data_IF_600698871180
#
_entry.id   IF_600698871180
#
_cell.length_a   1.000
_cell.length_b   1.000
_cell.length_c   1.000
_cell.angle_alpha   90.00
_cell.angle_beta   90.00
_cell.angle_gamma   90.00
#
_symmetry.space_group_name_H-M   'P 1'
#
loop_
_entity.id
_entity.type
_entity.pdbx_description
1 polymer ?
#
# COMPACT_ATOMS: atom_id res chain seq x y z
N UNK A 1 17.57 -16.35 -19.21
CA UNK A 1 17.41 -15.78 -19.04
C UNK A 1 16.49 -14.98 -18.21
N UNK A 2 16.96 -14.35 -17.94
CA UNK A 2 16.57 -13.39 -16.68
C UNK A 2 15.69 -13.44 -16.99
N UNK A 3 14.24 -13.56 -17.21
CA UNK A 3 13.58 -13.39 -17.08
C UNK A 3 12.87 -14.69 -15.98
N UNK A 4 13.62 -15.32 -15.30
CA UNK A 4 13.14 -15.90 -14.39
C UNK A 4 13.45 -14.59 -13.21
N UNK A 5 14.83 -13.90 -12.90
CA UNK A 5 14.49 -13.44 -11.98
C UNK A 5 13.37 -12.17 -11.93
N UNK A 6 12.97 -11.49 -13.17
CA UNK A 6 11.43 -11.16 -13.36
C UNK A 6 10.12 -11.52 -12.79
N UNK A 7 10.10 -12.83 -13.07
CA UNK A 7 9.02 -13.50 -12.38
C UNK A 7 9.09 -13.54 -10.69
N UNK A 8 10.28 -13.94 -10.26
CA UNK A 8 10.47 -14.11 -8.71
C UNK A 8 9.77 -13.08 -8.26
N UNK A 9 10.26 -11.91 -8.51
CA UNK A 9 9.98 -10.82 -7.90
C UNK A 9 9.04 -9.74 -8.42
N UNK A 10 7.99 -10.39 -9.29
CA UNK A 10 7.01 -9.99 -9.77
C UNK A 10 5.94 -9.85 -8.81
N UNK A 11 6.03 -9.58 -7.55
CA UNK A 11 5.01 -9.34 -6.70
C UNK A 11 4.01 -7.56 -7.05
N UNK A 12 2.88 -8.10 -6.54
CA UNK A 12 2.19 -6.78 -7.36
C UNK A 12 1.80 -5.89 -5.86
N UNK A 13 1.80 -4.32 -6.14
CA UNK A 13 1.33 -3.30 -5.72
C UNK A 13 -0.13 -2.95 -5.63
N UNK A 14 -0.54 -2.38 -4.90
CA UNK A 14 -2.25 -1.51 -5.17
C UNK A 14 -1.80 -0.70 -4.58
N UNK A 15 -1.70 0.86 -5.42
CA UNK A 15 -1.11 2.21 -5.22
C UNK A 15 -2.57 2.61 -5.33
N UNK A 16 -3.34 3.09 -4.17
CA UNK A 16 -4.44 4.24 -4.00
C UNK A 16 -4.26 5.52 -3.62
N UNK A 17 -4.34 6.22 -4.83
CA UNK A 17 -3.98 7.70 -4.81
C UNK A 17 -4.47 8.40 -5.53
N UNK A 18 -5.20 10.01 -5.29
CA UNK A 18 -5.91 10.60 -6.32
C UNK A 18 -5.13 11.80 -7.16
N UNK A 19 -3.25 11.98 -6.78
CA UNK A 19 -2.97 12.97 -6.94
C UNK A 19 -2.12 11.90 -8.64
N UNK A 20 -2.29 12.09 -9.71
CA UNK A 20 -1.69 11.50 -10.54
C UNK A 20 -0.35 11.54 -10.77
N UNK A 21 0.27 12.71 -10.40
CA UNK A 21 1.85 13.16 -10.21
C UNK A 21 1.85 11.71 -9.00
N UNK A 22 1.45 12.07 -8.01
CA UNK A 22 2.14 10.49 -6.98
C UNK A 22 2.12 9.38 -7.96
N UNK A 23 1.12 8.76 -8.27
CA UNK A 23 0.69 7.65 -8.61
C UNK A 23 2.03 7.48 -10.15
N UNK A 24 2.21 8.25 -10.51
CA UNK A 24 3.28 8.09 -11.55
C UNK A 24 4.35 7.49 -10.84
N UNK A 25 4.73 8.10 -9.98
CA UNK A 25 6.16 8.41 -9.19
C UNK A 25 6.21 6.72 -8.79
N UNK A 26 5.14 6.13 -7.93
CA UNK A 26 5.15 5.04 -7.28
C UNK A 26 5.35 4.28 -8.76
N UNK A 27 4.40 4.13 -9.53
CA UNK A 27 4.33 3.17 -10.49
C UNK A 27 6.28 3.20 -11.26
N UNK A 28 6.34 4.04 -11.22
CA UNK A 28 8.20 4.40 -11.64
C UNK A 28 8.89 3.78 -10.88
N UNK A 29 8.76 4.42 -10.00
CA UNK A 29 9.56 3.55 -8.72
C UNK A 29 9.54 2.13 -8.36
N UNK A 30 8.18 1.52 -8.13
CA UNK A 30 8.33 0.25 -7.88
C UNK A 30 8.62 -0.45 -8.70
N UNK A 31 8.21 -0.17 -10.11
CA UNK A 31 8.95 -1.17 -11.61
C UNK A 31 10.09 -1.21 -11.30
N UNK A 32 11.08 -0.23 -10.95
CA UNK A 32 12.45 -0.16 -11.13
C UNK A 32 12.72 -1.38 -10.34
N UNK A 33 11.78 -1.71 -9.17
CA UNK A 33 12.29 -2.45 -7.83
C UNK A 33 11.86 -4.13 -8.17
N UNK A 34 11.22 -4.22 -9.50
CA UNK A 34 10.89 -5.54 -9.74
C UNK A 34 9.18 -5.47 -9.62
N UNK A 35 8.71 -4.92 -8.75
CA UNK A 35 6.84 -5.01 -8.67
C UNK A 35 6.28 -4.84 -9.35
N UNK A 36 5.03 -5.20 -9.64
CA UNK A 36 4.12 -5.09 -10.59
C UNK A 36 3.26 -3.81 -9.76
N UNK A 37 2.79 -3.17 -10.43
CA UNK A 37 2.02 -1.73 -9.94
C UNK A 37 0.45 -1.97 -9.98
N UNK A 38 -0.39 -1.98 -9.44
CA UNK A 38 -1.69 -1.47 -10.61
C UNK A 38 -2.16 -0.14 -9.20
N UNK A 39 -3.08 0.83 -10.10
CA UNK A 39 -3.72 1.77 -9.41
C UNK A 39 -5.01 2.39 -9.33
N UNK A 40 -5.06 2.53 -7.96
CA UNK A 40 -6.71 3.37 -8.37
C UNK A 40 -6.70 4.89 -8.11
N UNK A 41 -7.66 5.80 -8.18
CA UNK A 41 -7.38 7.31 -8.01
C UNK A 41 -8.33 7.61 -6.75
N UNK A 42 -9.72 6.43 -6.49
CA UNK A 42 -10.46 6.82 -5.71
C UNK A 42 -10.61 5.62 -5.12
N UNK A 43 -11.53 5.55 -3.58
CA UNK A 43 -11.56 4.24 -3.31
C UNK A 43 -12.91 3.01 -3.58
N UNK A 44 -13.52 3.43 -4.89
CA UNK A 44 -14.30 2.78 -5.04
C UNK A 44 -13.61 1.83 -6.59
N UNK A 45 -12.35 2.81 -7.38
CA UNK A 45 -12.15 2.28 -8.18
C UNK A 45 -10.75 1.09 -7.35
N UNK A 46 -10.28 1.98 -6.06
CA UNK A 46 -9.68 0.50 -5.34
C UNK A 46 -10.79 -0.47 -5.15
N UNK A 47 -11.66 -0.41 -4.77
CA UNK A 47 -12.41 -1.83 -4.61
C UNK A 47 -12.55 -2.67 -5.98
N UNK A 48 -12.45 -2.25 -6.86
CA UNK A 48 -12.83 -3.11 -8.19
C UNK A 48 -11.32 -3.68 -8.64
N UNK A 49 -10.05 -2.73 -8.42
CA UNK A 49 -9.23 -2.96 -8.81
C UNK A 49 -8.59 -3.92 -8.05
N UNK A 50 -8.99 -4.18 -6.67
CA UNK A 50 -8.16 -5.52 -5.91
C UNK A 50 -9.37 -6.58 -6.15
N UNK A 51 -10.17 -6.71 -6.54
CA UNK A 51 -11.06 -7.14 -7.31
C UNK A 51 -10.97 -8.03 -8.19
N UNK A 52 -10.12 -7.28 -8.76
CA UNK A 52 -9.77 -7.63 -10.83
C UNK A 52 -8.31 -8.42 -10.13
N UNK A 53 -7.82 -7.93 -9.25
CA UNK A 53 -6.12 -8.76 -8.82
C UNK A 53 -6.22 -9.02 -7.41
N UNK A 54 -6.21 -10.07 -7.28
CA UNK A 54 -5.92 -11.08 -6.22
C UNK A 54 -5.14 -11.32 -5.94
N UNK A 55 -4.11 -11.55 -6.99
CA UNK A 55 -2.68 -11.70 -6.39
C UNK A 55 -1.80 -10.35 -5.85
N UNK A 56 -2.49 -9.44 -5.12
CA UNK A 56 -1.91 -8.53 -4.68
C UNK A 56 -1.29 -8.12 -3.37
N UNK A 57 -0.22 -7.80 -3.37
CA UNK A 57 1.04 -8.65 -1.87
C UNK A 57 0.38 -7.47 -1.41
N UNK A 58 0.53 -6.10 -1.05
CA UNK A 58 0.19 -4.72 -0.42
C UNK A 58 -0.14 -3.93 -1.03
N UNK A 59 -1.16 -2.88 0.13
CA UNK A 59 -1.74 -2.14 -0.60
C UNK A 59 -0.88 -0.34 0.04
N UNK A 60 -0.95 0.25 -0.83
CA UNK A 60 -0.17 1.33 -0.40
C UNK A 60 -1.75 2.58 -0.66
N UNK A 61 -2.20 3.25 0.31
CA UNK A 61 -2.80 3.77 0.64
C UNK A 61 -3.19 5.15 0.93
N UNK A 62 -3.65 6.24 0.67
CA UNK A 62 -3.98 7.81 1.06
C UNK A 62 -4.92 8.05 1.78
N UNK A 63 -5.26 8.34 2.50
CA UNK A 63 -6.27 9.09 3.24
C UNK A 63 -7.59 9.20 2.89
N UNK A 64 -7.04 10.44 2.41
CA UNK A 64 -7.86 12.04 1.86
C UNK A 64 -8.07 11.82 -0.04
N UNK A 65 -9.43 10.94 -0.01
CA UNK A 65 -9.89 10.66 -1.17
C UNK A 65 -11.24 10.88 -1.12
N UNK A 66 -11.30 11.74 -2.87
CA UNK A 66 -12.48 11.85 -2.55
C UNK A 66 -13.99 10.92 -2.76
N UNK A 67 -14.39 11.32 -2.24
CA UNK A 67 -16.19 10.46 -1.98
C UNK A 67 -15.88 9.72 -0.65
N UNK A 68 -15.19 8.40 -0.88
CA UNK A 68 -15.27 7.68 -0.03
C UNK A 68 -14.16 7.69 0.80
N UNK A 69 -13.48 8.04 1.84
CA UNK A 69 -12.34 8.08 2.45
C UNK A 69 -11.52 6.94 2.19
N UNK A 70 -10.09 7.11 2.75
CA UNK A 70 -9.94 5.98 2.91
C UNK A 70 -9.70 5.26 4.13
N UNK A 71 -10.11 5.85 5.31
CA UNK A 71 -10.72 5.13 6.54
C UNK A 71 -11.86 4.43 6.23
N UNK A 72 -12.98 4.56 5.42
CA UNK A 72 -13.81 3.63 5.07
C UNK A 72 -13.69 2.61 4.00
N UNK A 73 -12.57 3.06 3.23
CA UNK A 73 -12.18 1.97 2.79
C UNK A 73 -11.57 0.65 3.06
N UNK A 74 -10.37 1.31 4.25
CA UNK A 74 -9.82 0.23 5.13
C UNK A 74 -11.03 -0.53 6.23
N UNK A 75 -11.79 0.22 6.69
CA UNK A 75 -13.00 -1.09 6.78
C UNK A 75 -13.65 -1.81 6.18
N UNK A 76 -13.89 -1.29 4.88
CA UNK A 76 -14.89 -2.48 3.73
C UNK A 76 -13.44 -3.84 3.39
N UNK A 77 -12.40 -3.09 3.91
CA UNK A 77 -11.10 -3.95 3.26
C UNK A 77 -10.80 -4.97 4.56
N UNK A 78 -10.99 -4.59 5.93
CA UNK A 78 -10.66 -5.33 6.85
C UNK A 78 -11.67 -6.65 7.04
N UNK A 79 -12.81 -6.18 6.42
CA UNK A 79 -13.67 -7.31 6.05
C UNK A 79 -13.81 -8.69 5.47
N UNK A 80 -12.50 -7.88 4.69
CA UNK A 80 -12.37 -9.46 3.99
C UNK A 80 -11.70 -10.32 4.43
N UNK A 81 -11.63 -11.54 3.61
CA UNK A 81 -11.20 -12.82 4.03
C UNK A 81 -9.59 -12.62 4.06
N UNK A 82 -8.94 -12.46 2.56
CA UNK A 82 -7.51 -12.68 1.90
C UNK A 82 -7.08 -11.32 2.00
N UNK A 83 -6.03 -10.53 3.78
CA UNK A 83 -5.82 -9.28 3.55
C UNK A 83 -4.43 -9.46 3.78
N UNK A 84 -3.78 -8.46 2.93
CA UNK A 84 -2.00 -7.88 2.64
C UNK A 84 -2.18 -6.73 3.62
N UNK A 85 -0.28 -7.19 3.80
CA UNK A 85 -0.52 -5.39 4.37
C UNK A 85 -0.91 -4.11 4.23
N UNK A 86 -1.17 -3.06 4.41
CA UNK A 86 -1.95 -1.99 3.98
C UNK A 86 -1.05 -1.13 4.75
N UNK A 87 -0.16 -0.16 4.11
CA UNK A 87 0.60 0.95 4.25
C UNK A 87 0.24 2.35 4.10
N UNK A 88 0.15 3.22 4.95
CA UNK A 88 -0.98 4.26 4.80
C UNK A 88 0.49 5.44 4.57
N UNK A 89 0.13 6.27 3.46
CA UNK A 89 0.68 7.30 3.36
C UNK A 89 0.23 8.51 3.57
N UNK A 90 -0.02 9.50 4.12
CA UNK A 90 -1.13 10.47 4.46
C UNK A 90 0.15 11.76 5.14
N UNK A 91 -0.45 12.59 4.88
CA UNK A 91 -0.56 14.23 5.84
C UNK A 91 -0.02 13.59 7.20
N UNK A 92 0.23 14.25 8.14
CA UNK A 92 0.31 13.73 9.58
C UNK A 92 -1.00 14.27 10.22
N UNK A 93 -1.35 15.45 9.41
CA UNK A 93 -3.02 15.49 10.24
C UNK A 93 -3.91 14.01 9.86
N UNK A 94 -4.13 13.58 9.00
CA UNK A 94 -5.32 12.65 8.77
C UNK A 94 -4.56 11.51 9.34
N UNK A 95 -3.15 11.13 9.22
CA UNK A 95 -2.64 9.82 10.26
C UNK A 95 -2.99 10.04 11.26
N UNK A 96 -2.91 10.95 12.28
CA UNK A 96 -3.28 11.07 13.54
C UNK A 96 -4.91 11.01 13.54
N UNK A 97 -5.49 10.86 12.55
CA UNK A 97 -7.10 10.91 13.11
C UNK A 97 -7.04 9.26 12.97
N UNK A 98 -6.15 8.40 12.42
CA UNK A 98 -6.61 6.93 12.74
C UNK A 98 -6.24 6.98 14.06
N UNK A 99 -6.81 5.75 14.56
CA UNK A 99 -6.94 5.08 15.62
C UNK A 99 -6.37 3.97 15.62
N UNK A 100 -5.90 3.41 16.93
CA UNK A 100 -5.66 2.41 17.04
C UNK A 100 -6.28 1.07 16.59
N UNK A 101 -7.46 1.27 16.30
CA UNK A 101 -8.47 0.20 15.81
C UNK A 101 -8.50 -0.47 14.06
N UNK A 102 -7.75 1.30 13.38
CA UNK A 102 -7.95 0.61 11.88
C UNK A 102 -6.17 0.08 11.92
N UNK A 103 -6.93 -1.20 11.19
CA UNK A 103 -5.93 -2.48 11.29
C UNK A 103 -4.60 -1.95 10.37
N UNK A 104 -4.02 -0.99 9.99
CA UNK A 104 -3.28 -0.57 8.62
C UNK A 104 -1.88 -1.42 9.47
N UNK A 105 -1.00 -1.80 8.71
CA UNK A 105 0.38 -2.13 9.22
C UNK A 105 1.34 -1.49 9.34
N UNK A 106 1.49 -0.28 8.74
CA UNK A 106 2.17 0.68 9.17
C UNK A 106 1.79 2.05 8.36
N UNK A 107 2.72 3.24 8.78
CA UNK A 107 1.91 4.59 8.02
C UNK A 107 3.38 5.49 8.25
N UNK A 108 3.44 5.60 6.73
CA UNK A 108 4.68 7.42 6.33
C UNK A 108 3.72 8.39 6.63
N UNK A 109 4.32 9.71 6.98
CA UNK A 109 3.64 10.90 7.30
C UNK A 109 4.41 11.48 5.60
N UNK A 110 3.44 12.38 4.94
CA UNK A 110 4.07 13.22 3.95
C UNK A 110 4.48 14.31 4.35
N UNK A 111 5.81 14.92 3.82
CA UNK A 111 5.87 14.23 3.21
C UNK A 111 7.43 13.12 3.29
N UNK A 112 7.71 12.46 2.56
CA UNK A 112 8.63 11.13 2.99
C UNK A 112 9.46 10.88 1.93
N UNK A 113 10.86 10.31 2.20
CA UNK A 113 11.72 9.80 1.17
C UNK A 113 11.35 8.69 0.30
N UNK A 114 11.27 8.39 -0.88
CA UNK A 114 10.79 6.87 -1.61
C UNK A 114 11.49 6.08 -0.86
N UNK A 115 12.90 6.32 -0.46
CA UNK A 115 13.86 5.48 0.72
C UNK A 115 13.27 4.74 1.38
N UNK A 116 12.87 5.86 2.44
CA UNK A 116 11.64 5.25 3.21
C UNK A 116 10.41 3.86 3.06
N UNK A 117 9.69 4.49 2.27
CA UNK A 117 8.95 3.40 1.51
C UNK A 117 9.13 2.35 1.08
N UNK A 118 10.73 2.43 0.25
CA UNK A 118 11.31 1.17 -0.28
C UNK A 118 11.29 0.34 1.16
N UNK A 119 12.10 0.81 1.87
CA UNK A 119 12.57 0.03 3.01
C UNK A 119 11.16 -0.92 3.35
N UNK A 120 10.20 -0.24 3.81
CA UNK A 120 9.02 -0.63 4.42
C UNK A 120 8.43 -1.75 3.10
N UNK A 121 8.49 -1.40 2.05
CA UNK A 121 8.06 -2.37 1.44
C UNK A 121 8.55 -3.74 1.29
N UNK A 122 9.99 -3.43 1.06
CA UNK A 122 10.96 -4.97 1.05
C UNK A 122 10.32 -5.80 2.55
N UNK A 123 10.33 -5.11 3.49
CA UNK A 123 9.92 -5.80 4.99
C UNK A 123 8.46 -6.68 4.63
N UNK A 124 7.78 -6.18 4.39
CA UNK A 124 6.43 -6.02 4.23
C UNK A 124 5.98 -7.09 3.35
N UNK A 125 6.94 -7.10 1.93
CA UNK A 125 6.87 -7.91 1.13
C UNK A 125 7.96 -9.63 0.80
N UNK A 126 8.77 -9.38 1.80
CA UNK A 126 9.45 -10.84 2.33
C UNK A 126 8.70 -11.83 2.59
N UNK A 127 8.61 -12.87 1.71
CA UNK A 127 8.36 -14.43 1.99
C UNK A 127 7.73 -14.69 3.52
N UNK A 128 8.96 -14.31 4.13
CA UNK A 128 8.37 -14.63 5.77
C UNK A 128 7.78 -13.97 6.29
N UNK A 129 7.09 -13.29 5.77
CA UNK A 129 6.45 -12.04 6.72
C UNK A 129 4.98 -12.27 7.17
N UNK A 130 4.86 -12.36 8.80
CA UNK A 130 4.02 -13.19 9.03
C UNK A 130 2.69 -12.52 9.85
N UNK A 131 2.64 -11.28 9.42
CA UNK A 131 1.58 -10.14 9.57
C UNK A 131 1.51 -9.61 10.60
N UNK A 132 3.01 -9.11 10.91
CA UNK A 132 3.10 -8.57 12.02
C UNK A 132 4.18 -7.69 11.87
N UNK A 133 4.33 -6.33 12.09
CA UNK A 133 5.74 -5.80 12.31
C UNK A 133 6.39 -5.62 13.67
N UNK A 134 6.89 -6.08 14.06
CA UNK A 134 8.01 -6.69 15.47
C UNK A 134 8.11 -5.06 15.75
N UNK A 135 7.80 -5.07 16.96
CA UNK A 135 7.25 -3.88 18.00
C UNK A 135 6.44 -3.06 17.25
N UNK A 136 6.36 -1.36 17.60
CA UNK A 136 5.47 -0.34 17.09
C UNK A 136 5.50 -0.62 15.95
N UNK A 137 3.97 -0.30 14.86
CA UNK A 137 3.97 0.08 13.96
C UNK A 137 4.16 1.53 13.89
N UNK A 138 4.51 2.25 14.51
CA UNK A 138 4.58 3.70 14.47
C UNK A 138 6.33 4.15 14.28
N UNK A 139 7.22 3.09 14.96
CA UNK A 139 8.85 2.69 14.22
C UNK A 139 8.97 2.83 13.23
N UNK A 140 8.16 3.17 11.59
CA UNK A 140 8.21 2.57 10.75
C UNK A 140 8.12 4.31 9.76
#
# INVERSE_FOLDING_TARGET
METTTTAANNKKILAIEDDPEVLSLYVSFFKKQGYDVVTASGAVEAMATLEANPDTRLVLLVLNLPGMSGEEWMKWYFERPNKVPVVVASGKGDILTITRDQNMTAALTKPFHMEELQELVEVLMADDWRGEVSGDPTLH
#
